data_IF_064939479447
#
_entry.id   IF_064939479447
#
_cell.length_a   1.000
_cell.length_b   1.000
_cell.length_c   1.000
_cell.angle_alpha   90.00
_cell.angle_beta   90.00
_cell.angle_gamma   90.00
#
_symmetry.space_group_name_H-M   'P 1'
#
loop_
_entity.id
_entity.type
_entity.pdbx_description
1 polymer ?
#
# COMPACT_ATOMS: atom_id res chain seq x y z
N UNK A 1 3.60 51.01 -10.82
CA UNK A 1 2.68 49.60 -10.22
C UNK A 1 3.45 48.16 -10.75
N UNK A 2 4.08 47.26 -10.46
CA UNK A 2 4.73 46.49 -10.71
C UNK A 2 4.54 45.04 -9.99
N UNK A 3 3.26 44.49 -10.30
CA UNK A 3 2.48 42.97 -9.58
C UNK A 3 3.77 42.35 -9.99
N UNK A 4 4.41 41.63 -9.35
CA UNK A 4 5.06 40.85 -9.19
C UNK A 4 4.37 39.42 -9.01
N UNK A 5 4.09 38.42 -9.92
CA UNK A 5 3.87 37.26 -10.22
C UNK A 5 4.28 36.23 -9.30
N UNK A 6 3.86 36.08 -8.03
CA UNK A 6 4.16 35.22 -7.02
C UNK A 6 3.99 33.68 -7.39
N UNK A 7 4.85 33.58 -8.13
CA UNK A 7 4.73 31.76 -8.07
C UNK A 7 5.03 31.06 -6.81
N UNK A 8 4.02 30.17 -6.92
CA UNK A 8 3.94 29.19 -5.77
C UNK A 8 4.89 28.33 -5.65
N UNK A 9 5.89 27.98 -4.78
CA UNK A 9 6.72 27.01 -4.53
C UNK A 9 6.42 25.67 -5.08
N UNK A 10 6.84 24.76 -5.97
CA UNK A 10 5.64 23.55 -6.53
C UNK A 10 5.61 22.33 -5.21
N UNK A 11 4.05 21.89 -5.36
CA UNK A 11 3.69 21.34 -4.45
C UNK A 11 4.79 20.07 -3.99
N UNK A 12 6.06 19.54 -4.97
CA UNK A 12 6.86 18.38 -4.14
C UNK A 12 7.93 19.03 -3.04
N UNK A 13 8.10 20.37 -3.63
CA UNK A 13 9.13 20.37 -2.45
C UNK A 13 9.02 20.89 -1.00
N UNK A 14 7.51 20.82 -0.75
CA UNK A 14 6.24 21.28 0.70
C UNK A 14 6.26 19.76 1.12
N UNK A 15 6.51 18.82 0.53
CA UNK A 15 6.11 17.74 1.08
C UNK A 15 7.29 16.84 1.51
N UNK A 16 8.70 16.44 0.81
CA UNK A 16 9.79 16.08 1.03
C UNK A 16 10.30 16.82 2.52
N UNK A 17 9.64 17.44 3.06
CA UNK A 17 9.80 17.49 4.66
C UNK A 17 9.26 16.80 5.89
N UNK A 18 8.50 15.87 5.11
CA UNK A 18 7.66 15.03 5.93
C UNK A 18 8.43 13.57 5.79
N UNK A 19 8.91 12.86 4.46
CA UNK A 19 9.75 12.17 4.36
C UNK A 19 10.93 12.26 5.49
N UNK A 20 11.20 12.92 5.90
CA UNK A 20 12.30 12.95 6.63
C UNK A 20 12.47 12.93 7.81
N UNK A 21 11.10 12.48 8.45
CA UNK A 21 10.87 12.15 9.50
C UNK A 21 10.60 10.73 10.20
N UNK A 22 10.24 10.01 9.10
CA UNK A 22 9.92 8.70 9.26
C UNK A 22 11.28 7.54 9.46
N UNK A 23 12.37 7.99 8.83
CA UNK A 23 13.76 7.58 8.90
C UNK A 23 14.36 7.86 10.55
N UNK A 24 13.96 9.40 11.07
CA UNK A 24 14.13 9.78 12.07
C UNK A 24 13.22 10.44 13.63
N UNK A 25 12.66 10.04 14.21
CA UNK A 25 11.33 10.32 14.75
C UNK A 25 11.66 9.63 16.16
N UNK A 26 12.35 8.81 16.99
CA UNK A 26 12.14 8.85 18.22
C UNK A 26 12.06 10.15 19.18
N UNK A 27 10.57 10.50 19.00
CA UNK A 27 10.29 11.40 19.91
C UNK A 27 11.07 12.58 19.46
N UNK A 28 9.81 13.82 19.46
CA UNK A 28 10.24 15.69 19.47
C UNK A 28 9.54 15.67 17.92
N UNK A 29 8.00 16.26 18.07
CA UNK A 29 7.52 16.52 16.65
C UNK A 29 7.73 17.81 16.12
N UNK A 30 7.60 17.56 14.97
CA UNK A 30 7.80 18.82 13.58
C UNK A 30 7.18 18.82 13.35
N UNK A 31 6.73 20.08 12.53
CA UNK A 31 5.18 20.13 11.82
C UNK A 31 5.00 19.22 10.65
N UNK A 32 4.13 18.35 10.80
CA UNK A 32 3.40 18.30 9.34
C UNK A 32 2.63 19.03 8.89
N UNK A 33 2.59 19.34 7.05
CA UNK A 33 1.75 19.89 6.62
C UNK A 33 1.01 19.21 6.61
N UNK A 34 -0.65 19.51 6.01
CA UNK A 34 -1.61 19.30 5.95
C UNK A 34 -1.77 18.36 5.30
N UNK A 35 -1.91 16.98 4.97
CA UNK A 35 -2.82 16.34 4.09
C UNK A 35 -4.15 16.80 4.18
N UNK A 36 -4.73 16.71 2.29
CA UNK A 36 -5.99 17.08 1.71
C UNK A 36 -6.14 15.96 1.96
N UNK A 37 -7.97 15.79 2.45
CA UNK A 37 -9.15 14.83 2.50
C UNK A 37 -8.70 13.90 1.11
N UNK A 38 -8.22 12.72 1.19
CA UNK A 38 -8.28 11.69 -0.07
C UNK A 38 -6.46 11.74 -0.58
N UNK A 39 -5.57 12.01 0.29
CA UNK A 39 -4.62 11.69 -0.06
C UNK A 39 -3.87 10.66 0.59
N UNK A 40 -3.15 9.70 -0.56
CA UNK A 40 -2.62 8.24 -0.66
C UNK A 40 -1.65 8.58 0.64
N UNK A 41 -1.11 7.36 1.76
CA UNK A 41 -0.16 6.83 2.53
C UNK A 41 0.74 7.37 1.95
N UNK A 42 1.75 7.99 2.81
CA UNK A 42 3.27 8.34 2.58
C UNK A 42 3.98 7.19 3.52
N UNK A 43 3.62 6.06 3.26
CA UNK A 43 3.99 5.26 4.23
C UNK A 43 5.98 4.70 3.68
N UNK A 44 6.43 5.48 2.45
CA UNK A 44 7.66 4.50 1.95
C UNK A 44 7.90 3.25 1.39
N UNK A 45 9.19 2.80 1.03
CA UNK A 45 9.30 1.69 0.46
C UNK A 45 9.70 0.48 1.46
N UNK A 46 8.92 -0.10 1.74
CA UNK A 46 10.13 -1.59 3.35
C UNK A 46 9.42 -2.62 2.17
N UNK A 47 11.04 -3.46 2.99
CA UNK A 47 11.23 -5.04 2.47
C UNK A 47 11.78 -5.82 3.21
N UNK A 48 11.18 -7.11 3.76
CA UNK A 48 11.22 -7.99 4.53
C UNK A 48 12.66 -9.20 3.51
N UNK A 49 13.59 -9.68 3.97
CA UNK A 49 14.56 -10.30 3.26
C UNK A 49 14.05 -11.55 3.55
N UNK A 50 14.74 -12.57 2.92
CA UNK A 50 14.48 -14.22 2.92
C UNK A 50 15.39 -14.40 4.37
N UNK A 51 16.10 -13.87 5.13
CA UNK A 51 16.69 -13.97 6.63
C UNK A 51 15.78 -13.37 7.52
N UNK A 52 14.99 -12.22 7.24
CA UNK A 52 13.62 -12.28 8.23
C UNK A 52 14.68 -10.55 8.49
N UNK A 53 15.47 -9.82 7.87
CA UNK A 53 15.68 -8.58 8.04
C UNK A 53 14.76 -7.86 7.13
N UNK A 54 14.46 -7.07 8.23
CA UNK A 54 13.82 -5.30 7.00
C UNK A 54 14.35 -4.56 7.22
N UNK A 55 14.07 -3.60 5.96
CA UNK A 55 14.80 -2.95 5.51
C UNK A 55 13.44 -1.72 5.02
N UNK A 56 14.40 -0.29 5.00
CA UNK A 56 13.26 0.75 4.76
C UNK A 56 13.59 1.92 3.56
N UNK A 57 13.33 2.28 2.64
CA UNK A 57 13.86 3.21 1.36
C UNK A 57 12.92 4.47 2.00
N UNK A 58 13.27 5.29 2.00
CA UNK A 58 12.97 6.96 1.94
C UNK A 58 12.77 6.84 0.62
N UNK A 59 11.25 7.47 0.19
CA UNK A 59 11.15 8.12 -0.89
C UNK A 59 11.74 9.46 -1.22
N UNK A 60 11.92 10.47 -2.32
CA UNK A 60 12.86 11.49 -2.40
C UNK A 60 11.76 12.27 -3.41
N UNK A 61 10.63 12.23 -3.20
CA UNK A 61 9.61 12.67 -3.65
C UNK A 61 9.52 13.15 -5.36
N UNK A 62 10.45 12.61 -6.39
CA UNK A 62 10.63 12.74 -7.53
C UNK A 62 10.24 11.05 -8.31
N UNK A 63 10.26 10.09 -7.35
CA UNK A 63 10.01 8.99 -7.89
C UNK A 63 11.26 8.44 -7.55
N UNK A 64 12.55 8.65 -7.10
CA UNK A 64 13.64 8.13 -6.52
C UNK A 64 13.03 7.53 -5.23
N UNK A 65 14.31 6.50 -4.69
CA UNK A 65 14.32 6.05 -3.58
C UNK A 65 15.71 6.38 -2.91
N UNK A 66 16.20 6.01 -1.50
CA UNK A 66 17.33 6.57 -0.71
C UNK A 66 17.82 5.22 -0.91
N UNK A 67 19.34 5.46 -0.24
CA UNK A 67 19.94 4.24 0.35
C UNK A 67 18.67 3.52 1.66
N UNK A 68 18.97 1.82 1.30
CA UNK A 68 17.97 1.04 2.17
C UNK A 68 18.88 1.22 3.53
N UNK A 69 18.07 1.50 4.92
CA UNK A 69 18.17 1.54 6.13
C UNK A 69 17.80 0.31 6.93
N UNK A 70 18.65 -0.68 7.53
CA UNK A 70 17.73 -1.79 8.28
C UNK A 70 17.44 -1.24 9.54
N UNK A 71 15.89 -2.05 9.81
CA UNK A 71 14.96 -1.61 10.42
C UNK A 71 15.52 -2.57 12.03
N UNK A 72 14.84 -3.52 11.52
CA UNK A 72 14.95 -4.83 12.86
C UNK A 72 15.44 -6.20 12.00
N UNK A 73 15.71 -7.43 12.75
CA UNK A 73 15.80 -8.45 12.11
C UNK A 73 14.85 -9.59 13.07
N UNK A 74 14.74 -11.30 12.80
CA UNK A 74 14.26 -12.28 13.77
C UNK A 74 12.60 -12.35 13.17
N UNK A 75 12.25 -11.70 11.75
CA UNK A 75 11.11 -11.71 11.08
C UNK A 75 10.87 -12.56 9.98
N UNK A 76 11.39 -13.97 10.31
CA UNK A 76 11.07 -15.05 9.26
C UNK A 76 9.68 -15.94 9.46
N UNK A 77 9.16 -15.55 10.45
CA UNK A 77 7.64 -16.37 10.84
C UNK A 77 6.50 -15.24 10.31
N UNK A 78 7.12 -14.03 9.81
CA UNK A 78 6.09 -12.95 9.02
C UNK A 78 5.82 -13.60 7.63
N UNK A 79 4.16 -13.63 7.00
CA UNK A 79 3.48 -13.98 5.86
C UNK A 79 2.93 -12.88 5.36
N UNK A 80 2.50 -11.52 5.60
CA UNK A 80 1.90 -10.70 5.60
C UNK A 80 2.09 -9.28 6.33
N UNK A 81 2.65 -8.22 5.74
CA UNK A 81 2.47 -7.35 6.75
C UNK A 81 1.22 -6.02 5.50
N UNK A 82 0.81 -5.48 6.06
CA UNK A 82 -0.16 -4.32 5.40
C UNK A 82 -0.30 -3.08 6.67
N UNK A 83 0.37 -2.42 6.02
CA UNK A 83 0.45 -0.77 6.61
C UNK A 83 -1.04 0.38 6.93
N UNK A 84 -1.13 1.04 7.83
CA UNK A 84 -2.65 1.50 7.49
C UNK A 84 -2.09 3.38 7.98
N UNK A 85 -2.84 3.66 7.64
CA UNK A 85 -3.16 5.20 7.96
C UNK A 85 -4.59 5.27 8.25
N UNK A 86 -5.11 5.73 9.48
CA UNK A 86 -6.39 5.63 9.69
C UNK A 86 -7.07 7.28 10.17
N UNK A 87 -6.09 8.29 10.64
CA UNK A 87 -6.24 9.21 10.66
C UNK A 87 -6.16 10.02 9.64
N UNK A 88 -5.91 9.76 8.37
CA UNK A 88 -5.41 10.56 6.89
C UNK A 88 -4.61 11.57 6.78
N UNK A 89 -3.21 11.67 7.69
CA UNK A 89 -2.11 12.39 7.98
C UNK A 89 -1.46 11.41 7.40
N UNK A 90 -1.22 10.90 6.33
CA UNK A 90 -0.39 10.56 5.40
C UNK A 90 0.94 9.65 6.06
N UNK A 91 0.76 9.71 7.64
CA UNK A 91 1.43 9.15 7.99
C UNK A 91 1.24 7.17 8.28
N UNK A 92 2.14 6.12 8.46
CA UNK A 92 1.56 5.07 9.25
C UNK A 92 0.72 4.75 10.56
N UNK A 93 -0.45 4.94 10.77
CA UNK A 93 -0.93 4.69 12.23
C UNK A 93 -0.72 3.39 13.11
N UNK A 94 -0.40 2.36 12.19
CA UNK A 94 -0.15 0.91 12.57
C UNK A 94 0.10 -0.09 11.15
N UNK A 95 -0.25 -1.32 11.77
CA UNK A 95 0.28 -2.53 10.56
C UNK A 95 -0.71 -3.38 11.05
N UNK A 96 -1.26 -4.59 10.23
CA UNK A 96 -1.34 -5.78 10.16
C UNK A 96 -0.52 -6.78 10.07
N UNK A 97 -0.63 -7.80 10.85
CA UNK A 97 0.34 -8.96 10.88
C UNK A 97 0.06 -10.14 11.14
N UNK A 98 0.21 -11.02 9.83
CA UNK A 98 0.01 -12.66 10.08
C UNK A 98 1.20 -13.01 10.14
N UNK A 99 1.05 -13.98 11.15
CA UNK A 99 2.31 -14.99 11.27
C UNK A 99 2.15 -16.32 10.93
N UNK A 100 3.12 -17.18 10.46
CA UNK A 100 3.12 -18.31 9.89
C UNK A 100 2.40 -19.37 10.47
N UNK A 101 1.99 -18.72 11.74
CA UNK A 101 1.30 -19.76 12.57
C UNK A 101 -0.33 -19.43 12.16
N UNK A 102 -0.71 -18.45 10.88
CA UNK A 102 -2.06 -18.29 10.96
C UNK A 102 -2.78 -17.33 11.83
N UNK A 103 -2.02 -16.60 12.98
CA UNK A 103 -2.15 -15.70 13.86
C UNK A 103 -2.14 -14.22 13.44
N UNK A 104 -2.96 -13.38 13.48
CA UNK A 104 -3.25 -12.24 12.74
C UNK A 104 -3.39 -11.09 13.94
N UNK A 105 -2.66 -10.21 13.79
CA UNK A 105 -1.90 -9.44 15.02
C UNK A 105 -2.22 -7.62 14.21
N UNK A 106 -2.99 -7.13 15.22
CA UNK A 106 -2.72 -5.16 14.86
C UNK A 106 -1.93 -4.85 15.90
N UNK A 107 -0.54 -3.83 15.05
CA UNK A 107 0.56 -3.51 16.03
C UNK A 107 0.11 -1.80 15.57
N UNK A 108 -0.79 -0.48 16.36
CA UNK A 108 -0.57 0.51 16.72
C UNK A 108 0.63 1.10 16.86
N UNK A 109 1.24 2.05 15.90
CA UNK A 109 2.25 2.91 16.18
C UNK A 109 2.73 3.78 17.20
N UNK A 110 2.20 3.22 18.64
CA UNK A 110 1.69 4.28 19.48
C UNK A 110 3.00 3.67 20.71
N UNK A 111 3.37 2.59 20.85
CA UNK A 111 3.74 1.31 21.37
C UNK A 111 3.34 0.74 22.54
N UNK A 112 2.00 0.35 22.15
CA UNK A 112 0.83 -0.20 22.77
C UNK A 112 1.32 -1.95 22.55
N UNK A 113 0.60 -2.49 23.12
CA UNK A 113 0.84 -4.23 23.41
C UNK A 113 0.18 -4.39 22.07
N UNK A 114 0.52 -5.16 21.00
CA UNK A 114 0.01 -5.64 19.85
C UNK A 114 -1.57 -6.67 20.01
N UNK A 115 -2.42 -6.12 19.63
CA UNK A 115 -3.87 -6.77 19.42
C UNK A 115 -3.89 -7.98 18.55
N UNK A 116 -3.93 -9.02 19.34
CA UNK A 116 -4.04 -10.29 18.57
C UNK A 116 -5.84 -10.67 17.99
N UNK A 117 -5.71 -10.36 16.80
CA UNK A 117 -6.84 -9.94 16.05
C UNK A 117 -8.25 -11.33 15.89
N UNK A 118 -7.34 -12.57 15.83
CA UNK A 118 -7.48 -13.70 15.53
C UNK A 118 -6.67 -14.71 14.85
N UNK A 119 -7.14 -16.00 14.95
CA UNK A 119 -6.27 -17.59 14.28
C UNK A 119 -6.89 -18.10 12.98
N UNK A 120 -6.56 -18.55 12.66
CA UNK A 120 -6.92 -19.56 11.30
C UNK A 120 -7.08 -18.35 9.97
N UNK A 121 -5.91 -17.44 10.02
CA UNK A 121 -6.07 -16.71 9.06
C UNK A 121 -5.18 -17.04 7.75
N UNK A 122 -4.25 -18.30 7.90
CA UNK A 122 -3.86 -19.19 6.64
C UNK A 122 -4.59 -19.67 6.17
N UNK A 123 -5.94 -19.58 5.82
CA UNK A 123 -7.13 -20.00 4.93
C UNK A 123 -6.79 -19.18 3.68
N UNK A 124 -6.75 -17.93 3.91
CA UNK A 124 -6.09 -17.10 2.84
C UNK A 124 -4.86 -16.60 2.05
N UNK A 125 -4.82 -17.24 0.70
CA UNK A 125 -3.80 -17.63 0.16
C UNK A 125 -3.35 -15.88 -0.70
N UNK A 126 -3.88 -14.99 -0.15
CA UNK A 126 -3.69 -13.84 -0.71
C UNK A 126 -4.29 -12.83 0.06
N UNK A 127 -3.58 -11.48 1.00
CA UNK A 127 -3.97 -10.40 2.03
C UNK A 127 -3.72 -9.00 1.04
N UNK A 128 -4.08 -7.80 1.42
CA UNK A 128 -4.24 -6.92 0.94
C UNK A 128 -4.91 -5.68 1.99
N UNK A 129 -3.72 -4.95 2.59
CA UNK A 129 -4.41 -3.71 3.34
C UNK A 129 -4.76 -2.45 1.98
N UNK A 130 -6.24 -2.60 2.00
CA UNK A 130 -6.34 -1.51 0.78
C UNK A 130 -6.61 -0.37 1.28
N UNK A 131 -6.84 0.11 2.35
CA UNK A 131 -7.24 1.45 3.19
C UNK A 131 -8.32 1.05 3.45
N UNK A 132 -9.25 2.70 3.61
CA UNK A 132 -10.58 2.19 3.88
C UNK A 132 -11.43 2.11 2.71
N UNK A 133 -11.34 0.99 2.12
CA UNK A 133 -11.99 0.79 0.85
C UNK A 133 -13.38 0.28 0.66
N UNK A 134 -14.00 -0.15 2.03
CA UNK A 134 -15.01 -0.46 2.59
C UNK A 134 -16.06 0.51 3.37
N UNK A 135 -15.61 1.87 3.80
CA UNK A 135 -16.37 2.70 4.31
C UNK A 135 -16.17 2.55 6.14
N UNK A 136 -15.54 1.99 6.55
CA UNK A 136 -15.03 2.10 8.04
C UNK A 136 -14.13 3.23 8.38
N UNK A 137 -13.86 3.45 9.38
CA UNK A 137 -13.27 4.58 9.43
C UNK A 137 -11.47 4.38 9.42
N UNK A 138 -11.01 3.20 9.74
CA UNK A 138 -9.39 2.71 9.48
C UNK A 138 -9.20 1.75 8.62
N UNK A 139 -8.03 1.58 8.45
CA UNK A 139 -7.62 0.58 7.09
C UNK A 139 -8.37 -0.73 7.27
N UNK A 140 -8.88 -0.98 5.81
CA UNK A 140 -9.41 -2.24 5.92
C UNK A 140 -8.69 -3.73 5.72
N UNK A 141 -9.56 -5.21 5.68
CA UNK A 141 -8.51 -5.82 5.00
C UNK A 141 -9.59 -6.80 4.43
N UNK A 142 -8.26 -7.23 2.59
CA UNK A 142 -9.12 -7.89 1.47
C UNK A 142 -8.65 -9.49 2.21
N UNK A 143 -9.06 -10.40 2.12
CA UNK A 143 -8.80 -11.71 1.92
C UNK A 143 -9.17 -12.55 0.79
N UNK A 144 -8.00 -13.33 0.19
CA UNK A 144 -8.51 -14.31 -0.94
C UNK A 144 -8.53 -15.62 -0.46
N UNK A 145 -9.23 -16.30 -0.43
CA UNK A 145 -9.20 -17.97 0.10
C UNK A 145 -8.51 -18.51 -0.90
N UNK A 146 -8.61 -20.23 -0.62
CA UNK A 146 -8.38 -21.10 -1.45
C UNK A 146 -8.85 -21.38 -2.72
N UNK A 147 -10.21 -21.29 -2.19
CA UNK A 147 -11.20 -21.46 -3.36
C UNK A 147 -11.77 -20.39 -4.52
N UNK A 148 -10.85 -18.99 -4.04
CA UNK A 148 -10.87 -17.58 -5.03
C UNK A 148 -12.41 -17.12 -4.26
N UNK A 149 -12.59 -17.19 -3.69
CA UNK A 149 -13.68 -16.24 -2.71
C UNK A 149 -12.71 -14.42 -1.89
N UNK A 150 -13.38 -13.73 -2.41
CA UNK A 150 -12.73 -12.35 -1.83
C UNK A 150 -13.45 -12.16 -0.99
N UNK A 151 -12.76 -11.93 1.27
CA UNK A 151 -13.50 -11.28 1.82
C UNK A 151 -13.04 -9.97 2.44
N UNK A 152 -13.49 -9.22 3.10
CA UNK A 152 -13.30 -7.69 3.74
C UNK A 152 -13.93 -8.15 4.81
N UNK A 153 -13.31 -7.52 5.39
CA UNK A 153 -13.21 -6.96 6.66
C UNK A 153 -12.60 -5.42 7.00
N UNK A 154 -13.69 -4.88 7.51
CA UNK A 154 -14.13 -3.71 7.85
C UNK A 154 -13.41 -3.21 9.39
N UNK A 155 -12.13 -2.52 9.29
CA UNK A 155 -11.61 -2.01 10.09
C UNK A 155 -11.57 -0.70 10.70
N UNK A 156 -11.56 -0.80 12.11
CA UNK A 156 -11.63 0.57 12.75
C UNK A 156 -10.33 1.57 13.72
N UNK A 157 -9.58 1.14 12.69
CA UNK A 157 -8.21 1.84 13.68
C UNK A 157 -7.63 1.58 14.90
N UNK A 158 -8.49 0.72 16.01
CA UNK A 158 -7.89 0.17 16.83
C UNK A 158 -7.76 -1.07 17.22
N UNK A 159 -7.25 -1.89 15.39
CA UNK A 159 -7.68 -3.11 15.70
C UNK A 159 -8.47 -4.12 15.86
N UNK A 160 -9.94 -3.15 15.92
CA UNK A 160 -10.87 -3.42 15.52
C UNK A 160 -11.23 -3.68 14.39
N UNK A 161 -12.10 -5.09 14.01
CA UNK A 161 -12.68 -5.67 12.76
C UNK A 161 -14.06 -6.03 12.52
N UNK A 162 -14.60 -5.45 11.59
CA UNK A 162 -16.02 -6.85 11.52
C UNK A 162 -15.77 -8.04 11.46
N UNK A 163 -16.57 -9.24 11.06
CA UNK A 163 -16.77 -10.30 10.94
C UNK A 163 -16.39 -10.01 9.11
N UNK A 164 -16.21 -11.41 8.71
CA UNK A 164 -15.94 -11.40 7.10
C UNK A 164 -17.21 -11.27 6.56
N UNK A 165 -17.20 -10.35 5.61
CA UNK A 165 -18.08 -10.40 4.14
C UNK A 165 -17.51 -10.96 3.01
N UNK A 166 -18.08 -11.81 2.44
CA UNK A 166 -17.73 -12.53 1.09
C UNK A 166 -18.35 -11.55 -0.01
N UNK A 167 -17.38 -10.51 -0.45
CA UNK A 167 -17.74 -9.63 -1.63
C UNK A 167 -17.00 -9.57 -2.63
N UNK A 168 -16.77 -11.19 -3.16
CA UNK A 168 -16.55 -11.42 -4.80
C UNK A 168 -15.96 -13.06 -4.69
N UNK A 169 -16.55 -13.54 -5.67
CA UNK A 169 -16.07 -15.24 -6.07
C UNK A 169 -15.01 -15.12 -8.07
N UNK A 170 -14.27 -15.94 -7.65
CA UNK A 170 -13.71 -16.33 -8.96
C UNK A 170 -12.78 -15.63 -9.10
N UNK A 171 -12.23 -15.22 -7.90
CA UNK A 171 -11.33 -13.74 -7.99
C UNK A 171 -9.43 -14.76 -7.91
N UNK A 172 -9.75 -16.55 -8.35
CA UNK A 172 -8.59 -16.94 -8.60
C UNK A 172 -8.12 -17.30 -9.86
N UNK A 173 -8.59 -16.33 -10.80
CA UNK A 173 -8.29 -15.84 -12.15
C UNK A 173 -6.78 -14.50 -11.96
N UNK A 174 -6.85 -13.83 -10.35
CA UNK A 174 -6.19 -13.51 -10.24
C UNK A 174 -4.45 -14.26 -9.74
N UNK A 175 -3.27 -13.29 -10.36
CA UNK A 175 -1.97 -13.87 -9.42
C UNK A 175 -1.80 -12.87 -8.19
N UNK A 176 -1.78 -11.76 -8.42
CA UNK A 176 -2.21 -10.63 -7.70
C UNK A 176 -2.69 -9.77 -7.65
N UNK A 177 -3.27 -9.23 -6.46
CA UNK A 177 -4.09 -8.04 -5.91
C UNK A 177 -3.20 -6.92 -5.19
N UNK A 178 -3.46 -5.62 -5.61
CA UNK A 178 -2.94 -4.30 -4.50
C UNK A 178 -3.40 -3.58 -4.50
N UNK A 179 -3.39 -2.91 -3.06
CA UNK A 179 -4.37 -1.20 -3.57
C UNK A 179 -3.35 -0.97 -2.15
N UNK A 180 -3.53 0.18 -1.88
CA UNK A 180 -3.28 1.03 -0.60
C UNK A 180 -3.54 2.61 -0.75
N UNK A 181 -4.59 3.11 -0.90
CA UNK A 181 -4.85 4.82 -1.09
C UNK A 181 -5.22 4.60 -2.70
N UNK A 182 -6.00 5.66 -2.64
CA UNK A 182 -6.71 6.07 -3.81
C UNK A 182 -5.49 6.61 -5.17
N UNK A 183 -6.19 5.62 -6.05
CA UNK A 183 -5.52 5.49 -7.61
C UNK A 183 -5.81 6.72 -8.71
N UNK A 184 -7.37 6.73 -8.38
CA UNK A 184 -8.21 7.39 -8.98
C UNK A 184 -8.65 8.69 -8.56
N UNK A 185 -8.32 9.53 -7.94
CA UNK A 185 -8.75 10.66 -7.80
C UNK A 185 -10.00 11.42 -7.20
N UNK A 186 -10.87 9.77 -6.64
CA UNK A 186 -11.93 10.30 -6.44
C UNK A 186 -12.65 10.23 -4.78
N UNK A 187 -11.42 10.16 -3.85
CA UNK A 187 -11.71 10.34 -2.55
C UNK A 187 -11.82 8.66 -1.88
N UNK A 188 -11.38 8.00 -2.40
CA UNK A 188 -11.68 6.70 -2.03
C UNK A 188 -10.63 5.48 -2.05
N UNK A 189 -10.32 4.27 -1.22
CA UNK A 189 -9.17 3.13 -2.16
C UNK A 189 -9.57 2.97 -2.90
N UNK A 190 -8.90 2.41 -3.86
CA UNK A 190 -8.78 1.83 -4.90
C UNK A 190 -8.48 0.24 -4.48
N UNK A 191 -8.31 -0.78 -5.40
CA UNK A 191 -7.63 -1.88 -5.59
C UNK A 191 -7.13 -1.98 -7.43
N UNK A 192 -5.92 -2.65 -7.29
CA UNK A 192 -5.65 -3.31 -8.76
C UNK A 192 -5.81 -4.78 -8.70
N UNK A 193 -5.63 -5.54 -9.77
CA UNK A 193 -5.47 -7.06 -9.77
C UNK A 193 -4.95 -7.59 -11.11
N UNK A 194 -4.00 -8.26 -10.70
CA UNK A 194 -3.23 -8.42 -12.30
C UNK A 194 -3.83 -10.29 -12.34
N UNK A 195 -4.43 -10.69 -13.82
CA UNK A 195 -4.96 -11.81 -13.91
C UNK A 195 -4.05 -12.67 -14.35
N UNK A 196 -4.29 -13.98 -14.46
CA UNK A 196 -3.01 -15.13 -14.87
C UNK A 196 -2.54 -14.62 -16.11
N UNK A 197 -3.29 -14.19 -17.16
CA UNK A 197 -3.02 -13.73 -18.66
C UNK A 197 -2.04 -12.72 -19.01
N UNK A 198 -1.36 -11.61 -17.57
CA UNK A 198 -0.90 -10.68 -17.33
C UNK A 198 -1.96 -9.45 -17.72
N UNK A 199 -2.95 -9.06 -17.48
CA UNK A 199 -3.86 -7.78 -17.85
C UNK A 199 -4.06 -7.96 -16.62
N UNK A 200 -3.54 -6.20 -16.62
CA UNK A 200 -4.02 -5.42 -15.23
C UNK A 200 -5.63 -4.70 -14.96
N UNK A 201 -6.22 -4.91 -14.31
CA UNK A 201 -7.05 -4.44 -14.04
C UNK A 201 -7.50 -3.62 -12.56
N UNK A 202 -8.06 -2.31 -13.00
CA UNK A 202 -8.10 -1.40 -11.81
C UNK A 202 -10.18 -1.82 -11.84
N UNK A 203 -10.25 -2.21 -9.96
CA UNK A 203 -11.26 -2.32 -9.28
C UNK A 203 -11.54 -1.04 -8.90
N UNK A 204 -12.68 -0.10 -9.06
CA UNK A 204 -12.61 1.46 -8.48
C UNK A 204 -13.13 1.20 -7.05
N UNK A 205 -12.84 1.76 -6.08
CA UNK A 205 -13.54 1.71 -4.48
C UNK A 205 -14.71 2.30 -4.51
N UNK A 206 -15.56 1.92 -3.64
CA UNK A 206 -16.96 2.61 -3.59
C UNK A 206 -17.10 3.00 -2.20
N UNK A 207 -16.49 2.57 -0.95
CA UNK A 207 -16.22 2.87 0.60
C UNK A 207 -17.52 2.09 1.10
N UNK A 208 -18.34 1.54 0.36
CA UNK A 208 -19.49 0.45 1.01
C UNK A 208 -19.30 -0.64 1.02
N UNK A 209 -19.21 -1.72 1.92
CA UNK A 209 -18.75 -2.83 2.23
C UNK A 209 -19.62 -3.80 1.24
N UNK A 210 -21.08 -3.54 0.94
CA UNK A 210 -22.13 -4.27 0.40
C UNK A 210 -21.89 -4.05 -0.81
N UNK A 211 -21.19 -3.53 -1.73
CA UNK A 211 -20.86 -2.96 -3.06
C UNK A 211 -19.49 -2.25 -3.42
N UNK A 212 -17.94 -3.04 -2.57
CA UNK A 212 -17.48 -2.56 -2.00
C UNK A 212 -16.32 -1.71 -3.41
N UNK A 213 -16.17 -2.26 -5.00
CA UNK A 213 -15.66 -1.96 -5.43
C UNK A 213 -16.83 -1.71 -7.10
N UNK A 214 -16.56 -1.12 -7.87
CA UNK A 214 -17.39 -0.48 -9.29
C UNK A 214 -17.02 -2.19 -10.38
N UNK A 215 -17.55 -2.41 -11.63
CA UNK A 215 -16.80 -3.11 -12.60
C UNK A 215 -15.62 -2.87 -13.14
N UNK A 216 -14.90 -3.57 -12.86
CA UNK A 216 -13.25 -3.88 -13.23
C UNK A 216 -13.17 -3.21 -14.90
N UNK A 217 -12.08 -2.33 -14.64
CA UNK A 217 -11.41 -1.65 -16.22
C UNK A 217 -10.41 -2.35 -16.50
N UNK A 218 -10.11 -2.14 -17.38
CA UNK A 218 -8.40 -3.11 -18.17
C UNK A 218 -7.98 -1.79 -18.49
N UNK A 219 -6.58 -1.87 -17.71
CA UNK A 219 -5.38 -0.51 -17.50
C UNK A 219 -4.51 -1.09 -17.99
N UNK A 220 -3.73 -2.30 -18.48
CA UNK A 220 -3.03 -2.89 -19.11
C UNK A 220 -2.56 -4.05 -19.57
N UNK A 221 -1.83 -4.38 -20.04
CA UNK A 221 -1.10 -6.39 -20.38
C UNK A 221 0.46 -5.87 -20.34
N UNK A 222 0.68 -7.42 -20.36
CA UNK A 222 2.04 -7.63 -20.01
C UNK A 222 2.85 -7.62 -19.26
N UNK A 223 1.71 -7.75 -17.79
CA UNK A 223 2.57 -7.51 -16.63
C UNK A 223 2.74 -8.74 -15.74
N UNK A 224 2.88 -10.00 -16.82
CA UNK A 224 3.21 -11.09 -16.58
C UNK A 224 4.57 -11.01 -16.86
N UNK A 225 5.30 -9.89 -17.21
CA UNK A 225 6.66 -9.89 -17.19
C UNK A 225 7.10 -9.39 -15.48
N UNK A 226 6.41 -9.47 -14.38
CA UNK A 226 6.56 -9.18 -13.17
C UNK A 226 6.42 -10.10 -12.36
N UNK A 227 7.37 -10.27 -11.30
CA UNK A 227 6.50 -11.77 -10.35
C UNK A 227 6.08 -11.13 -8.76
N UNK A 228 6.39 -10.07 -8.92
CA UNK A 228 5.58 -9.54 -7.79
C UNK A 228 5.19 -7.97 -8.06
N UNK A 229 3.69 -7.50 -7.62
CA UNK A 229 3.09 -6.64 -7.92
C UNK A 229 2.50 -6.29 -6.71
N UNK A 230 2.89 -4.79 -6.01
CA UNK A 230 2.06 -4.30 -4.60
C UNK A 230 2.06 -2.68 -4.52
N UNK A 231 1.35 -2.54 -4.10
CA UNK A 231 0.85 -0.62 -3.80
C UNK A 231 1.81 0.43 -2.50
N UNK A 232 2.65 0.37 -1.81
CA UNK A 232 3.06 1.18 -1.28
C UNK A 232 2.69 2.31 -0.12
N UNK A 233 1.81 2.77 -1.10
CA UNK A 233 1.19 4.32 -1.19
C UNK A 233 1.69 5.08 -2.28
N UNK A 234 1.72 6.87 -1.26
CA UNK A 234 2.59 7.41 -2.61
C UNK A 234 3.71 7.60 -2.42
N UNK A 235 4.63 7.35 -3.79
CA UNK A 235 6.12 6.89 -3.32
C UNK A 235 6.87 8.37 -4.34
N UNK A 236 6.38 8.98 -5.15
CA UNK A 236 6.62 10.13 -5.92
C UNK A 236 6.17 11.53 -5.19
N UNK A 237 5.19 11.87 -3.91
CA UNK A 237 4.61 12.23 -2.79
C UNK A 237 3.57 13.35 -3.62
N UNK A 238 3.32 12.68 -4.85
CA UNK A 238 2.16 13.81 -5.36
C UNK A 238 0.85 13.63 -4.85
N UNK A 239 0.55 13.07 -3.91
CA UNK A 239 -0.80 12.61 -3.03
C UNK A 239 -1.68 10.95 -3.52
N UNK A 240 -1.24 10.49 -4.67
CA UNK A 240 -1.72 9.76 -5.38
C UNK A 240 -0.92 8.21 -5.71
N UNK A 241 -1.84 7.53 -5.43
CA UNK A 241 -1.34 5.90 -4.57
C UNK A 241 -0.75 5.62 -6.35
N UNK A 242 0.71 4.77 -5.62
CA UNK A 242 1.55 4.41 -6.57
C UNK A 242 1.39 2.86 -6.42
N UNK A 243 1.86 2.36 -7.74
CA UNK A 243 2.40 1.19 -7.79
C UNK A 243 3.65 0.83 -8.02
N UNK A 244 4.08 -0.28 -7.51
CA UNK A 244 5.70 -1.07 -7.59
C UNK A 244 5.38 -2.38 -7.84
N UNK A 245 6.18 -2.46 -8.82
CA UNK A 245 6.91 -4.12 -9.92
C UNK A 245 8.14 -4.93 -9.56
N UNK A 246 7.90 -5.64 -9.13
CA UNK A 246 9.37 -6.62 -9.12
C UNK A 246 9.53 -7.40 -10.40
N UNK A 247 11.03 -7.30 -11.51
CA UNK A 247 10.67 -8.42 -12.48
C UNK A 247 11.69 -9.40 -11.50
N UNK A 248 11.55 -10.61 -12.14
CA UNK A 248 12.59 -11.92 -12.06
C UNK A 248 13.68 -11.69 -11.93
N UNK A 249 14.63 -10.76 -12.88
CA UNK A 249 16.14 -10.58 -12.54
C UNK A 249 16.00 -9.19 -11.22
N UNK A 250 15.13 -9.18 -10.73
CA UNK A 250 15.50 -7.96 -9.60
C UNK A 250 15.12 -6.82 -9.97
N UNK A 251 14.87 -6.33 -11.02
CA UNK A 251 14.64 -5.22 -11.14
C UNK A 251 13.32 -4.72 -10.93
N UNK A 252 13.54 -3.63 -10.12
CA UNK A 252 12.67 -2.37 -9.57
C UNK A 252 11.90 -0.99 -10.56
N UNK A 253 10.34 -1.74 -10.72
CA UNK A 253 10.06 -0.52 -11.68
C UNK A 253 8.68 0.47 -10.44
N UNK A 254 8.45 1.58 -10.81
CA UNK A 254 7.42 2.58 -9.96
C UNK A 254 6.70 2.87 -11.19
N UNK A 255 5.57 2.80 -11.22
CA UNK A 255 3.86 3.29 -11.23
C UNK A 255 3.46 4.08 -10.91
N UNK A 256 3.75 5.65 -11.22
CA UNK A 256 3.15 7.13 -10.82
C UNK A 256 1.54 6.68 -11.13
N UNK A 257 0.93 7.16 -9.83
CA UNK A 257 -0.29 7.28 -10.18
C UNK A 257 -0.97 8.70 -10.92
N UNK A 258 -2.37 8.97 -11.61
CA UNK A 258 -2.37 10.11 -12.07
C UNK A 258 -3.12 10.84 -11.91
N UNK A 259 -4.21 9.96 -10.42
CA UNK A 259 -5.62 10.38 -10.14
C UNK A 259 -6.84 10.10 -11.43
N UNK A 260 -6.14 9.69 -12.35
CA UNK A 260 -7.41 9.43 -13.76
C UNK A 260 -7.75 8.12 -13.87
N UNK A 261 -8.75 7.28 -13.56
CA UNK A 261 -9.33 6.25 -13.99
C UNK A 261 -9.38 5.50 -15.15
N UNK A 262 -8.92 6.92 -16.24
CA UNK A 262 -9.42 6.15 -17.87
C UNK A 262 -7.57 6.01 -18.03
N UNK A 263 -6.57 6.78 -17.15
CA UNK A 263 -5.04 6.72 -17.34
C UNK A 263 -4.37 6.72 -16.48
N UNK A 264 -4.21 5.36 -15.24
CA UNK A 264 -3.68 5.32 -13.91
C UNK A 264 -3.20 5.91 -13.59
N UNK A 265 -1.73 5.16 -14.74
CA UNK A 265 -0.45 5.66 -14.51
C UNK A 265 0.54 6.27 -15.73
N UNK A 266 1.45 7.28 -15.09
CA UNK A 266 2.82 7.60 -15.90
C UNK A 266 3.58 6.22 -16.54
N UNK A 267 3.81 6.94 -17.25
CA UNK A 267 4.92 5.68 -17.90
C UNK A 267 5.81 5.02 -16.59
N UNK A 268 6.74 4.01 -16.92
CA UNK A 268 7.20 3.14 -15.71
C UNK A 268 8.41 3.75 -15.52
N UNK A 269 8.93 3.85 -14.55
CA UNK A 269 10.45 4.61 -14.40
C UNK A 269 11.29 3.72 -13.20
N UNK A 270 12.35 2.99 -13.75
CA UNK A 270 13.39 1.81 -12.76
C UNK A 270 13.63 2.62 -11.52
N UNK A 271 13.31 2.24 -10.61
CA UNK A 271 13.59 2.78 -8.86
C UNK A 271 15.03 1.66 -8.55
N UNK A 272 14.92 0.45 -9.43
CA UNK A 272 16.04 -0.18 -8.68
C UNK A 272 16.63 -1.59 -9.67
N UNK A 273 17.77 -1.65 -10.10
CA UNK A 273 18.33 -2.52 -11.11
C UNK A 273 18.73 -3.64 -10.66
N UNK A 274 18.78 -4.10 -9.84
CA UNK A 274 19.16 -5.15 -9.11
C UNK A 274 19.20 -5.84 -7.40
N UNK A 275 19.27 -6.78 -7.17
CA UNK A 275 18.87 -7.27 -5.97
C UNK A 275 17.76 -7.00 -5.16
N UNK A 276 16.64 -6.78 -5.68
CA UNK A 276 15.24 -6.76 -5.52
C UNK A 276 14.72 -8.14 -4.84
N UNK A 277 15.28 -9.00 -5.39
CA UNK A 277 15.30 -10.71 -5.28
C UNK A 277 15.51 -11.29 -3.79
N UNK A 278 16.38 -10.25 -3.30
CA UNK A 278 16.27 -10.65 -1.70
C UNK A 278 15.26 -10.14 -0.91
N UNK A 279 14.08 -10.07 -1.27
CA UNK A 279 12.94 -9.35 -0.78
C UNK A 279 12.26 -10.55 -0.65
N UNK A 280 11.50 -11.62 0.08
CA UNK A 280 10.35 -11.95 0.15
C UNK A 280 9.20 -11.49 0.58
N UNK A 281 9.11 -10.40 0.95
CA UNK A 281 8.01 -9.45 1.65
C UNK A 281 8.01 -8.09 0.74
N UNK A 282 7.25 -7.56 0.70
CA UNK A 282 7.11 -6.04 0.40
C UNK A 282 6.29 -5.00 0.97
N UNK A 283 5.94 -3.96 1.38
CA UNK A 283 4.99 -3.67 2.19
C UNK A 283 4.93 -2.01 2.43
#
# INVERSE_FOLDING_TARGET
MAKTSGRRPGRAATRLAAAAITAALVGTGTAAFAAEPGDAPMFGLAGLDSAGTSYYYTPTGNGAIEKRVQLDTGWKNVKFLGRVDNNADNVADGRWQLGTNGDIHYYANDNSAAKKIGYGWDIYNKLVSPGQFGGAEGGDLLGRDGKGDLYLYLGYGDGTVTKRLKVGSGWNIYSDIAGNGDLTGDGRSDIVARDKSGVLWLYKGTGNQHAPYAKRTRIGSGWNQYNTVFAPGDIDLDGIADLVARNAKGELYLYKGTGKAAAPYKPKVIIGTSGWNTYRLFF
#
